data_IF_743729874491
#
_entry.id   IF_743729874491
#
_cell.length_a   1.000
_cell.length_b   1.000
_cell.length_c   1.000
_cell.angle_alpha   90.00
_cell.angle_beta   90.00
_cell.angle_gamma   90.00
#
_symmetry.space_group_name_H-M   'P 1'
#
loop_
_entity.id
_entity.type
_entity.pdbx_description
1 polymer ?
#
# COMPACT_ATOMS: atom_id res chain seq x y z
N UNK A 1 -24.99 -19.71 -1.75
CA UNK A 1 -25.30 -21.52 -0.90
C UNK A 1 -24.04 -22.49 -1.70
N UNK A 2 -23.83 -22.71 -3.20
CA UNK A 2 -22.67 -24.02 -3.75
C UNK A 2 -21.47 -23.59 -3.26
N UNK A 3 -20.94 -22.23 -2.75
CA UNK A 3 -19.21 -21.74 -2.44
C UNK A 3 -18.83 -22.58 -1.08
N UNK A 4 -19.70 -22.87 -0.41
CA UNK A 4 -19.58 -23.22 0.89
C UNK A 4 -18.80 -24.81 1.19
N UNK A 5 -19.59 -25.65 0.07
CA UNK A 5 -18.84 -27.00 0.32
C UNK A 5 -18.11 -27.20 -0.14
N UNK A 6 -17.77 -26.45 -1.59
CA UNK A 6 -15.95 -26.17 -2.15
C UNK A 6 -14.87 -25.79 -1.57
N UNK A 7 -15.50 -24.80 -0.38
CA UNK A 7 -14.45 -24.26 0.39
C UNK A 7 -14.04 -25.57 1.36
N UNK A 8 -15.08 -26.09 1.77
CA UNK A 8 -14.83 -27.16 2.82
C UNK A 8 -14.40 -28.17 2.84
N UNK A 9 -14.08 -28.63 1.50
CA UNK A 9 -13.83 -29.93 0.63
C UNK A 9 -12.19 -29.22 0.48
N UNK A 10 -11.96 -28.38 0.12
CA UNK A 10 -10.63 -27.70 -0.20
C UNK A 10 -9.49 -27.77 1.34
N UNK A 11 -10.73 -27.45 2.64
CA UNK A 11 -10.01 -27.23 3.45
C UNK A 11 -9.45 -28.15 3.82
N UNK A 12 -10.57 -29.52 4.14
CA UNK A 12 -10.37 -30.97 4.47
C UNK A 12 -9.43 -31.41 3.52
N UNK A 13 -8.82 -31.40 2.17
CA UNK A 13 -7.51 -31.84 1.23
C UNK A 13 -6.46 -31.41 1.93
N UNK A 14 -6.55 -29.79 2.77
CA UNK A 14 -5.30 -29.28 3.48
C UNK A 14 -4.87 -29.92 4.64
N UNK A 15 -5.72 -30.38 5.52
CA UNK A 15 -5.37 -30.83 6.54
C UNK A 15 -5.33 -32.00 6.94
N UNK A 16 -6.11 -32.85 5.80
CA UNK A 16 -5.50 -34.54 5.63
C UNK A 16 -4.71 -34.67 4.68
N UNK A 17 -3.69 -33.98 4.11
CA UNK A 17 -2.64 -34.13 3.28
C UNK A 17 -2.60 -34.78 1.95
N UNK A 18 -4.04 -35.74 1.81
CA UNK A 18 -4.24 -36.44 1.25
C UNK A 18 -4.24 -36.39 -0.70
N UNK A 19 -3.75 -37.23 -1.44
CA UNK A 19 -3.09 -36.51 -3.04
C UNK A 19 -3.06 -35.69 -3.27
N UNK A 20 -2.21 -34.67 -2.28
CA UNK A 20 -0.82 -33.95 -2.39
C UNK A 20 0.02 -34.53 -3.22
N UNK A 21 0.21 -33.77 -4.24
CA UNK A 21 1.08 -33.96 -5.84
C UNK A 21 2.35 -33.22 -5.65
N UNK A 22 2.42 -32.44 -4.54
CA UNK A 22 3.46 -31.48 -4.37
C UNK A 22 3.89 -30.88 -3.12
N UNK A 23 5.23 -30.21 -2.91
CA UNK A 23 5.71 -29.92 -2.10
C UNK A 23 6.17 -28.31 -2.04
N UNK A 24 5.64 -27.60 -1.10
CA UNK A 24 6.18 -26.21 -1.18
C UNK A 24 7.28 -26.13 -0.05
N UNK A 25 8.84 -25.71 0.07
CA UNK A 25 9.72 -25.35 1.19
C UNK A 25 9.95 -24.05 1.05
N UNK A 26 9.68 -23.52 2.35
CA UNK A 26 10.05 -21.91 2.80
C UNK A 26 10.69 -22.62 4.40
N UNK A 27 12.01 -21.96 4.14
CA UNK A 27 12.76 -22.37 5.09
C UNK A 27 13.04 -23.56 5.85
N UNK A 28 12.04 -23.67 6.78
CA UNK A 28 12.20 -25.29 7.72
C UNK A 28 11.06 -26.02 7.60
N UNK A 29 9.58 -25.28 7.29
CA UNK A 29 8.56 -25.58 7.02
C UNK A 29 8.49 -25.91 5.34
N UNK A 30 7.57 -27.38 5.80
CA UNK A 30 7.43 -28.35 4.11
C UNK A 30 5.85 -28.17 4.00
N UNK A 31 5.32 -28.13 3.18
CA UNK A 31 3.71 -27.86 2.60
C UNK A 31 3.35 -28.78 1.51
N UNK A 32 2.87 -29.98 2.18
CA UNK A 32 2.34 -31.08 0.87
C UNK A 32 0.87 -30.24 0.43
N UNK A 33 1.14 -30.31 -0.63
CA UNK A 33 -0.35 -29.41 -1.22
C UNK A 33 -0.34 -29.83 -3.10
N UNK A 34 -1.27 -29.79 -3.47
CA UNK A 34 -2.36 -29.70 -4.50
C UNK A 34 -1.97 -28.85 -5.88
N UNK A 35 -0.71 -29.55 -6.64
CA UNK A 35 -0.52 -28.66 -7.94
C UNK A 35 -2.13 -28.07 -8.60
N UNK A 36 -2.96 -28.42 -8.68
CA UNK A 36 -3.85 -27.83 -9.32
C UNK A 36 -4.63 -26.81 -8.45
N UNK A 37 -4.89 -26.53 -7.15
CA UNK A 37 -4.74 -25.83 -6.50
C UNK A 37 -4.13 -24.48 -6.58
N UNK A 38 -2.43 -25.11 -6.38
CA UNK A 38 -2.04 -23.72 -6.57
C UNK A 38 -1.91 -22.80 -8.29
N UNK A 39 -2.15 -23.72 -9.44
CA UNK A 39 -2.39 -23.29 -10.69
C UNK A 39 -3.68 -22.24 -10.63
N UNK A 40 -4.69 -22.88 -9.95
CA UNK A 40 -6.06 -22.33 -10.28
C UNK A 40 -5.73 -20.80 -10.09
N UNK A 41 -5.04 -20.52 -8.60
CA UNK A 41 -4.90 -19.14 -7.93
C UNK A 41 -3.74 -18.33 -7.95
N UNK A 42 -2.31 -18.96 -9.11
CA UNK A 42 -1.02 -18.42 -9.14
C UNK A 42 -0.79 -18.96 -10.55
N UNK A 43 -0.69 -17.77 -11.20
CA UNK A 43 -0.30 -17.71 -12.82
C UNK A 43 1.59 -18.00 -12.43
N UNK A 44 2.52 -17.65 -11.51
CA UNK A 44 3.63 -18.44 -11.29
C UNK A 44 3.53 -19.66 -11.49
N UNK A 45 2.63 -20.46 -10.54
CA UNK A 45 2.55 -22.04 -10.33
C UNK A 45 1.81 -22.66 -11.59
N UNK A 46 0.87 -22.19 -12.09
CA UNK A 46 0.45 -22.29 -13.39
C UNK A 46 1.66 -22.88 -14.65
N UNK A 47 2.12 -21.39 -14.83
CA UNK A 47 3.48 -21.74 -15.47
C UNK A 47 4.43 -22.71 -14.96
N UNK A 48 4.47 -22.83 -14.21
CA UNK A 48 6.17 -23.42 -13.40
C UNK A 48 5.41 -25.36 -13.53
N UNK A 49 4.46 -25.56 -13.56
CA UNK A 49 3.61 -27.00 -13.95
C UNK A 49 3.88 -26.86 -15.45
N UNK A 50 4.04 -26.27 -16.49
CA UNK A 50 3.79 -26.16 -17.82
C UNK A 50 5.19 -26.18 -17.95
N UNK A 51 6.33 -26.05 -17.50
CA UNK A 51 7.55 -26.47 -17.62
C UNK A 51 8.19 -27.71 -17.85
N UNK A 52 9.88 -27.79 -18.15
CA UNK A 52 10.68 -29.07 -17.86
C UNK A 52 11.68 -28.30 -16.96
N UNK A 53 11.10 -27.62 -16.26
CA UNK A 53 12.37 -26.90 -14.57
C UNK A 53 12.33 -28.22 -13.68
N UNK A 54 13.53 -28.05 -12.92
CA UNK A 54 13.37 -28.89 -12.19
C UNK A 54 12.59 -29.27 -11.27
N UNK A 55 12.04 -27.79 -10.65
CA UNK A 55 10.71 -27.80 -9.38
C UNK A 55 9.85 -28.71 -9.66
N UNK A 56 9.30 -28.36 -11.56
CA UNK A 56 7.91 -28.63 -12.11
C UNK A 56 8.01 -30.43 -11.91
N UNK A 57 9.25 -31.16 -12.18
CA UNK A 57 9.73 -32.68 -12.57
C UNK A 57 9.84 -33.17 -10.90
N UNK A 58 10.80 -32.73 -9.99
CA UNK A 58 11.13 -32.71 -8.72
C UNK A 58 9.91 -33.84 -8.15
N UNK A 59 8.71 -32.47 -8.33
CA UNK A 59 7.58 -32.34 -6.88
C UNK A 59 7.39 -31.42 -5.91
N UNK A 60 8.87 -30.48 -5.36
CA UNK A 60 9.22 -29.44 -4.98
C UNK A 60 9.55 -28.69 -5.46
N UNK A 61 9.18 -27.47 -4.61
CA UNK A 61 9.76 -26.22 -4.97
C UNK A 61 9.98 -25.27 -3.52
N UNK A 62 11.28 -24.91 -3.73
CA UNK A 62 11.77 -24.06 -1.94
C UNK A 62 11.61 -22.72 -2.57
N UNK A 63 11.42 -21.98 -1.64
CA UNK A 63 10.57 -20.67 -1.77
C UNK A 63 11.44 -19.57 -0.83
N UNK A 64 12.97 -19.72 -1.28
CA UNK A 64 14.00 -18.89 -0.52
C UNK A 64 14.09 -17.46 0.40
N UNK A 65 13.49 -16.28 -0.54
CA UNK A 65 13.60 -15.26 -0.24
C UNK A 65 12.02 -14.99 0.56
N UNK A 66 11.29 -15.41 0.91
CA UNK A 66 9.75 -15.06 1.15
C UNK A 66 9.44 -15.48 2.52
N UNK A 67 9.08 -14.53 3.48
CA UNK A 67 8.60 -14.48 4.77
C UNK A 67 7.68 -16.03 4.99
N UNK A 68 8.39 -16.75 5.62
CA UNK A 68 7.67 -18.09 5.96
C UNK A 68 6.20 -18.11 6.48
N UNK A 69 6.30 -17.34 7.12
CA UNK A 69 4.54 -17.08 7.76
C UNK A 69 3.72 -16.45 6.63
N UNK A 70 4.36 -15.43 5.61
CA UNK A 70 3.32 -15.29 4.47
C UNK A 70 2.69 -16.18 3.43
N UNK A 71 4.00 -17.15 3.39
CA UNK A 71 3.97 -17.95 2.98
C UNK A 71 3.09 -19.16 3.06
N UNK A 72 3.33 -19.61 4.53
CA UNK A 72 2.06 -20.46 4.88
C UNK A 72 0.72 -19.64 5.19
N UNK A 73 0.56 -18.29 5.28
CA UNK A 73 -0.98 -17.42 4.56
C UNK A 73 -1.54 -17.29 3.28
N UNK A 74 -0.46 -17.35 2.30
CA UNK A 74 -0.74 -17.60 0.77
C UNK A 74 -1.20 -19.22 0.27
N UNK A 75 -0.58 -20.01 1.47
CA UNK A 75 -1.06 -21.76 0.96
C UNK A 75 -2.64 -21.81 1.52
N UNK A 76 -2.65 -21.15 3.33
CA UNK A 76 -4.18 -21.28 3.42
C UNK A 76 -5.03 -20.03 2.37
N UNK A 77 -4.50 -19.53 1.95
CA UNK A 77 -5.66 -18.78 1.07
C UNK A 77 -6.09 -19.71 0.02
N UNK A 78 -5.40 -20.72 -0.61
CA UNK A 78 -5.35 -21.40 -1.79
C UNK A 78 -7.01 -22.70 -1.09
N UNK A 79 -6.77 -22.52 -0.34
CA UNK A 79 -7.50 -24.04 -0.03
C UNK A 79 -8.94 -23.56 1.11
N UNK A 80 -8.61 -21.79 1.35
CA UNK A 80 -10.20 -21.12 2.15
C UNK A 80 -10.47 -20.20 1.25
N UNK A 81 -9.82 -19.62 0.37
CA UNK A 81 -9.92 -18.03 0.18
C UNK A 81 -9.72 -17.07 0.84
N UNK A 82 -9.13 -17.29 1.71
CA UNK A 82 -8.76 -16.74 2.92
C UNK A 82 -7.28 -16.74 3.71
N UNK A 83 -7.19 -15.57 4.36
CA UNK A 83 -5.72 -16.58 5.11
C UNK A 83 -5.65 -15.84 6.72
N UNK A 84 -6.63 -14.20 6.96
CA UNK A 84 -6.66 -14.19 8.18
C UNK A 84 -8.32 -14.43 8.89
N UNK A 85 -8.48 -15.00 9.66
CA UNK A 85 -9.71 -14.85 10.04
C UNK A 85 -10.16 -14.49 11.25
N UNK A 86 -8.79 -14.02 11.87
CA UNK A 86 -9.12 -13.80 14.03
C UNK A 86 -7.63 -13.33 14.05
N UNK A 87 -8.37 -12.05 14.60
CA UNK A 87 -7.04 -10.92 14.90
C UNK A 87 -6.11 -11.55 16.31
N UNK A 88 -5.66 -12.76 16.04
CA UNK A 88 -4.63 -13.20 16.83
C UNK A 88 -3.57 -12.54 15.74
N UNK A 89 -3.21 -11.29 15.76
CA UNK A 89 -1.40 -11.16 15.19
C UNK A 89 -0.62 -12.58 15.89
N UNK A 90 -0.25 -13.02 14.57
CA UNK A 90 0.64 -14.38 14.46
C UNK A 90 2.18 -13.86 15.07
N UNK A 91 2.44 -14.29 15.96
CA UNK A 91 3.85 -13.71 16.55
C UNK A 91 5.18 -13.34 15.75
N UNK A 92 4.73 -14.21 14.58
CA UNK A 92 5.93 -13.75 13.14
C UNK A 92 5.59 -12.09 13.12
N UNK A 93 4.31 -11.59 13.41
CA UNK A 93 4.55 -10.25 12.76
C UNK A 93 4.66 -8.95 13.90
N UNK A 94 5.42 -8.05 13.57
CA UNK A 94 4.99 -7.03 15.06
C UNK A 94 3.71 -6.23 14.95
N UNK A 95 3.08 -6.11 13.98
CA UNK A 95 1.80 -5.88 14.19
C UNK A 95 0.70 -6.14 12.68
N UNK A 96 -0.83 -5.75 12.71
CA UNK A 96 -1.32 -6.76 11.47
C UNK A 96 -1.34 -6.04 9.83
N UNK A 97 -0.29 -4.36 9.90
CA UNK A 97 -0.23 -3.94 8.92
C UNK A 97 1.32 -4.32 8.16
N UNK A 98 2.01 -5.05 9.08
CA UNK A 98 3.43 -5.37 8.68
C UNK A 98 2.61 -6.97 7.89
N UNK A 99 2.11 -8.05 8.80
CA UNK A 99 1.04 -9.06 8.43
C UNK A 99 0.84 -8.80 6.61
N UNK A 100 -0.25 -8.01 6.80
CA UNK A 100 -0.52 -7.57 5.33
C UNK A 100 -0.43 -7.36 4.32
N UNK A 101 0.95 -6.52 4.95
CA UNK A 101 1.99 -6.48 3.89
C UNK A 101 2.84 -7.19 3.24
N UNK A 102 3.88 -8.23 3.65
CA UNK A 102 4.26 -9.63 3.49
C UNK A 102 3.38 -10.17 2.46
N UNK A 103 1.84 -10.34 2.88
CA UNK A 103 0.81 -11.33 2.33
C UNK A 103 0.63 -10.39 0.95
N UNK A 104 0.67 -9.32 0.76
CA UNK A 104 0.81 -8.73 -0.31
C UNK A 104 1.83 -8.79 -1.78
N UNK A 105 3.01 -9.28 -0.68
CA UNK A 105 4.02 -9.43 -1.18
C UNK A 105 4.41 -10.15 -1.91
N UNK A 106 4.25 -11.31 -1.26
CA UNK A 106 4.43 -12.83 -1.52
C UNK A 106 3.23 -12.68 -2.84
N UNK A 107 1.92 -12.58 -2.46
CA UNK A 107 0.70 -12.75 -3.55
C UNK A 107 1.24 -11.74 -4.59
N UNK A 108 1.96 -10.35 -4.80
CA UNK A 108 2.29 -10.45 -6.57
C UNK A 108 3.55 -11.11 -6.70
N UNK A 109 4.37 -11.22 -6.11
CA UNK A 109 5.44 -12.00 -6.58
C UNK A 109 5.03 -13.65 -6.89
N UNK A 110 3.72 -14.12 -6.68
CA UNK A 110 3.55 -14.98 -7.03
C UNK A 110 2.44 -15.04 -7.72
N UNK A 111 2.41 -13.93 -8.42
CA UNK A 111 0.84 -13.46 -9.14
C UNK A 111 0.00 -14.10 -8.96
N UNK A 112 -0.75 -13.93 -7.07
CA UNK A 112 -1.58 -14.33 -6.76
C UNK A 112 -2.73 -13.15 -6.94
N UNK A 113 -3.20 -12.58 -8.00
CA UNK A 113 -4.08 -11.71 -8.10
C UNK A 113 -5.24 -11.16 -6.84
N UNK A 114 -6.30 -12.31 -6.62
CA UNK A 114 -7.08 -11.84 -5.38
C UNK A 114 -6.48 -12.35 -4.29
N UNK A 115 -5.67 -12.84 -3.99
CA UNK A 115 -5.14 -12.62 -2.65
C UNK A 115 -4.48 -11.19 -2.33
N UNK A 116 -3.58 -10.98 -3.48
CA UNK A 116 -3.14 -9.51 -3.29
C UNK A 116 -4.33 -8.21 -3.53
N UNK A 117 -5.41 -8.38 -4.25
CA UNK A 117 -6.28 -7.43 -3.66
C UNK A 117 -6.82 -7.67 -2.48
N UNK A 118 -7.43 -8.51 -1.85
CA UNK A 118 -7.52 -9.24 -0.21
C UNK A 118 -7.10 -8.70 0.39
N UNK A 119 -5.56 -8.77 0.35
CA UNK A 119 -4.53 -8.26 1.31
C UNK A 119 -4.70 -6.63 1.57
N UNK A 120 -4.61 -5.72 0.40
CA UNK A 120 -4.84 -4.66 -0.08
C UNK A 120 -6.01 -4.13 0.84
N UNK A 121 -6.96 -5.10 0.97
CA UNK A 121 -8.36 -4.75 1.28
C UNK A 121 -8.13 -4.58 2.60
N UNK A 122 -7.58 -5.65 3.06
CA UNK A 122 -7.65 -5.83 4.58
C UNK A 122 -6.49 -4.81 5.24
N UNK A 123 -5.45 -4.54 4.71
CA UNK A 123 -4.21 -3.49 4.65
C UNK A 123 -5.34 -1.69 4.93
N UNK A 124 -6.08 -2.06 4.39
CA UNK A 124 -6.74 -0.48 4.00
C UNK A 124 -8.32 -0.56 5.21
N UNK A 125 -8.78 -1.69 5.52
CA UNK A 125 -9.72 -1.77 6.81
C UNK A 125 -8.94 -1.58 7.89
N UNK A 126 -7.93 -1.88 8.17
CA UNK A 126 -6.45 -1.35 9.07
C UNK A 126 -6.45 0.23 9.24
N UNK A 127 -6.44 1.05 8.11
CA UNK A 127 -5.92 2.47 8.01
C UNK A 127 -6.72 3.06 9.22
N UNK A 128 -8.21 3.57 9.49
CA UNK A 128 -8.77 4.00 10.77
C UNK A 128 -8.12 3.75 12.06
N UNK A 129 -7.78 1.93 12.11
CA UNK A 129 -7.63 1.98 13.32
C UNK A 129 -6.12 2.28 13.81
N UNK A 130 -4.81 2.39 13.32
CA UNK A 130 -4.15 2.91 12.85
C UNK A 130 -3.68 3.62 14.25
N UNK A 131 -4.03 4.82 14.29
CA UNK A 131 -3.57 5.93 15.20
C UNK A 131 -4.68 5.27 16.60
N UNK A 132 -5.97 4.66 16.89
CA UNK A 132 -6.45 4.05 17.64
C UNK A 132 -5.87 3.13 19.03
N UNK A 133 -5.65 2.07 18.08
CA UNK A 133 -4.81 0.80 18.22
C UNK A 133 -3.13 1.35 18.87
N UNK A 134 -2.43 2.75 18.28
CA UNK A 134 -1.32 3.31 18.39
C UNK A 134 -0.14 1.94 17.52
N UNK A 135 -0.74 1.54 15.99
CA UNK A 135 -0.18 0.70 15.15
C UNK A 135 0.95 1.12 14.61
N UNK A 136 2.55 1.25 14.55
CA UNK A 136 3.23 1.58 13.80
C UNK A 136 3.57 0.73 12.19
N UNK A 137 3.23 1.72 11.42
CA UNK A 137 3.06 1.28 10.07
C UNK A 137 4.59 1.87 9.37
N UNK A 138 5.47 1.74 10.19
CA UNK A 138 6.74 1.95 9.34
C UNK A 138 7.44 1.12 8.52
N UNK A 139 7.63 0.04 9.27
CA UNK A 139 7.74 -1.60 8.89
C UNK A 139 6.90 -2.16 7.74
N UNK A 140 5.67 -1.92 7.15
CA UNK A 140 4.79 -2.30 6.73
C UNK A 140 5.50 -1.16 5.37
N UNK A 141 5.29 -0.17 5.48
CA UNK A 141 5.61 1.30 4.61
C UNK A 141 6.92 0.45 3.75
N UNK A 142 8.63 0.24 4.53
CA UNK A 142 9.32 -0.07 4.10
C UNK A 142 9.48 -1.17 2.84
N UNK A 143 8.66 -2.60 3.74
CA UNK A 143 8.22 -3.31 3.12
C UNK A 143 7.77 -3.08 1.67
N UNK A 144 6.15 -2.76 1.78
CA UNK A 144 5.62 -2.41 0.39
C UNK A 144 6.61 -1.56 -0.84
N UNK A 145 7.25 -0.41 -0.74
CA UNK A 145 8.65 0.62 -1.27
C UNK A 145 9.50 -0.26 -1.76
N UNK A 146 10.23 -1.34 -0.86
CA UNK A 146 11.33 -2.17 -0.71
C UNK A 146 10.88 -3.62 -2.13
N UNK A 147 10.05 -4.12 -1.78
CA UNK A 147 9.85 -5.52 -2.28
C UNK A 147 8.65 -5.58 -3.03
N UNK A 148 7.80 -4.33 -3.66
CA UNK A 148 6.98 -4.83 -4.92
C UNK A 148 7.75 -3.59 -5.59
N UNK A 149 7.59 -3.88 -7.41
CA UNK A 149 8.32 -3.30 -7.93
C UNK A 149 7.29 -1.52 -8.36
N UNK A 150 8.01 -0.64 -8.56
CA UNK A 150 7.48 0.85 -9.51
C UNK A 150 6.68 0.80 -10.05
N UNK A 151 5.13 0.13 -9.95
CA UNK A 151 4.15 0.12 -10.78
C UNK A 151 3.20 1.29 -10.92
N UNK A 152 2.83 2.14 -11.81
CA UNK A 152 1.70 3.40 -11.49
C UNK A 152 0.39 2.63 -10.90
N UNK A 153 0.47 1.01 -11.23
CA UNK A 153 -0.58 0.58 -10.24
C UNK A 153 -0.53 0.16 -9.04
N UNK A 154 0.54 -0.08 -8.12
CA UNK A 154 0.57 -0.23 -7.25
C UNK A 154 -0.70 0.45 -6.27
N UNK A 155 -1.78 -0.38 -6.08
CA UNK A 155 -2.59 0.15 -5.21
C UNK A 155 -2.24 0.38 -3.41
N UNK A 156 -1.56 -0.64 -3.04
CA UNK A 156 -1.08 -0.42 -1.45
C UNK A 156 -0.24 0.17 -1.12
N UNK A 157 0.77 0.94 -2.08
CA UNK A 157 1.73 2.19 -2.00
C UNK A 157 0.67 3.16 -2.13
N UNK A 158 0.08 3.37 -2.85
CA UNK A 158 -1.18 4.62 -2.70
C UNK A 158 -1.67 4.92 -1.32
N UNK A 159 -2.25 3.58 -0.90
CA UNK A 159 -2.98 3.42 0.54
C UNK A 159 -2.14 3.78 0.86
N UNK A 160 -1.20 3.53 1.77
CA UNK A 160 0.09 3.79 2.62
C UNK A 160 0.44 4.93 2.71
N UNK A 161 0.99 5.79 1.53
CA UNK A 161 1.03 7.10 1.15
C UNK A 161 0.08 7.75 1.56
N UNK A 162 -0.90 7.28 1.13
CA UNK A 162 -2.09 8.47 1.52
C UNK A 162 -2.71 8.04 3.19
N UNK A 163 -2.50 7.05 4.01
CA UNK A 163 -2.59 6.87 5.26
C UNK A 163 -1.76 7.86 5.74
N UNK A 164 -0.41 7.79 5.50
CA UNK A 164 0.97 8.56 6.20
C UNK A 164 0.55 9.81 5.96
N UNK A 165 0.16 10.50 4.57
CA UNK A 165 -0.38 11.96 4.48
C UNK A 165 -1.17 12.45 5.54
N UNK A 166 -1.94 11.33 6.07
CA UNK A 166 -3.20 11.94 6.27
C UNK A 166 -2.95 11.87 8.14
N UNK A 167 -2.34 10.69 8.55
CA UNK A 167 -2.13 9.70 10.27
C UNK A 167 -0.90 10.80 10.92
N UNK A 168 0.22 10.84 9.63
CA UNK A 168 1.74 10.83 10.10
C UNK A 168 1.85 12.10 11.44
N UNK A 169 1.27 13.16 11.72
CA UNK A 169 1.37 13.85 12.60
C UNK A 169 0.56 13.23 14.11
N UNK A 170 -0.47 12.37 14.02
CA UNK A 170 -0.65 11.51 15.55
C UNK A 170 0.67 10.51 15.40
N UNK A 171 0.88 9.72 14.21
CA UNK A 171 1.20 8.50 14.87
C UNK A 171 3.53 9.07 15.20
N UNK A 172 3.48 9.83 14.91
CA UNK A 172 4.45 10.71 15.77
C UNK A 172 4.53 10.90 16.77
N UNK A 173 3.29 11.14 17.73
CA UNK A 173 2.92 10.97 18.82
C UNK A 173 3.72 9.51 19.85
N UNK A 174 3.25 8.55 18.85
CA UNK A 174 3.96 7.44 19.72
C UNK A 174 5.08 6.71 19.20
N UNK A 175 5.71 6.88 18.00
CA UNK A 175 6.85 6.17 17.46
C UNK A 175 7.64 7.09 17.48
N UNK A 176 7.39 8.27 17.71
CA UNK A 176 8.83 9.51 18.03
C UNK A 176 9.81 9.97 16.62
N UNK A 177 10.26 11.42 16.24
CA UNK A 177 10.80 11.54 15.18
C UNK A 177 11.81 11.20 14.66
N UNK A 178 12.40 10.36 15.33
CA UNK A 178 13.40 9.44 15.04
C UNK A 178 13.28 8.54 14.22
N UNK A 179 11.77 7.96 14.37
CA UNK A 179 11.50 6.79 13.32
C UNK A 179 11.28 7.19 12.07
N UNK A 180 10.22 8.28 11.97
CA UNK A 180 9.82 8.96 11.04
C UNK A 180 11.22 9.19 10.18
N UNK A 181 12.19 10.20 10.63
CA UNK A 181 13.77 10.73 10.21
C UNK A 181 14.30 9.31 9.66
N UNK A 182 14.37 8.62 10.00
CA UNK A 182 14.60 7.14 9.82
C UNK A 182 13.95 6.30 8.41
N UNK A 183 12.28 6.40 8.39
CA UNK A 183 11.63 5.90 7.61
C UNK A 183 11.81 6.40 6.25
N UNK A 184 11.97 7.96 6.06
CA UNK A 184 11.98 8.62 5.25
C UNK A 184 13.17 8.82 4.81
N UNK A 185 14.67 8.03 5.29
CA UNK A 185 15.81 7.89 5.03
C UNK A 185 15.94 7.00 3.97
N UNK A 186 15.10 5.79 4.51
CA UNK A 186 15.09 4.64 4.01
C UNK A 186 14.42 4.07 2.63
N UNK A 187 13.64 4.96 2.80
CA UNK A 187 11.85 5.01 1.55
C UNK A 187 12.18 6.43 1.25
N UNK A 188 13.17 6.57 0.24
CA UNK A 188 12.89 8.35 -0.43
C UNK A 188 11.93 8.35 -1.48
N UNK A 189 11.73 7.34 -2.04
CA UNK A 189 10.63 7.22 -2.63
C UNK A 189 9.25 7.43 -2.09
N UNK A 190 9.00 7.28 -0.98
CA UNK A 190 7.44 7.69 -0.33
C UNK A 190 7.84 8.86 0.27
N UNK A 191 8.89 10.10 0.30
CA UNK A 191 9.03 11.45 0.24
C UNK A 191 8.57 11.95 -1.46
N UNK A 192 8.84 11.31 -2.40
CA UNK A 192 8.81 11.98 -3.42
C UNK A 192 6.79 11.95 -3.73
N UNK A 193 6.67 10.75 -3.44
CA UNK A 193 4.62 10.62 -3.38
C UNK A 193 3.97 11.52 -2.28
N UNK A 194 4.69 11.55 -1.27
CA UNK A 194 4.00 12.18 -0.50
C UNK A 194 4.20 13.80 -0.96
N UNK A 195 4.84 14.07 -1.39
CA UNK A 195 5.39 16.11 -2.25
C UNK A 195 3.91 15.79 -3.19
N UNK A 196 3.97 14.85 -4.05
CA UNK A 196 3.13 14.86 -5.21
C UNK A 196 1.61 14.84 -4.60
N UNK A 197 1.28 14.47 -3.63
CA UNK A 197 -0.01 13.84 -3.15
C UNK A 197 -0.43 15.51 -2.32
N UNK A 198 0.49 16.02 -1.79
CA UNK A 198 0.35 17.09 -1.16
C UNK A 198 0.07 18.58 -2.24
N UNK A 199 0.92 18.15 -3.56
CA UNK A 199 0.68 19.32 -4.42
C UNK A 199 -0.92 18.99 -4.65
N UNK A 200 -1.50 17.75 -5.04
CA UNK A 200 -2.59 17.43 -5.62
C UNK A 200 -3.51 18.11 -4.20
N UNK A 201 -3.43 18.05 -3.09
CA UNK A 201 -4.74 18.44 -2.30
C UNK A 201 -4.48 19.75 -2.21
N UNK A 202 -3.41 20.79 -2.02
CA UNK A 202 -3.42 21.71 -2.38
C UNK A 202 -3.92 22.22 -3.77
N UNK A 203 -3.58 21.83 -4.84
CA UNK A 203 -4.31 22.28 -6.37
C UNK A 203 -5.80 22.24 -6.04
N UNK A 204 -6.24 21.09 -5.65
CA UNK A 204 -8.09 20.59 -4.84
C UNK A 204 -8.16 21.99 -4.22
N UNK A 205 -7.99 22.24 -3.56
CA UNK A 205 -8.50 23.59 -2.08
C UNK A 205 -7.98 24.98 -2.92
N UNK A 206 -7.15 25.00 -4.12
CA UNK A 206 -6.67 26.56 -4.68
C UNK A 206 -8.08 26.50 -5.60
N UNK A 207 -9.07 26.61 -5.28
CA UNK A 207 -10.06 26.88 -6.36
C UNK A 207 -9.27 28.25 -7.37
N UNK A 208 -9.10 28.09 -8.70
CA UNK A 208 -9.04 28.84 -9.57
C UNK A 208 -10.42 29.72 -9.59
N UNK A 209 -11.45 30.47 -8.99
CA UNK A 209 -12.00 31.47 -8.94
C UNK A 209 -10.54 32.28 -9.39
N UNK A 210 -10.97 32.78 -10.41
CA UNK A 210 -9.85 33.29 -11.49
C UNK A 210 -9.71 34.92 -10.40
N UNK A 211 -8.76 35.24 -9.32
CA UNK A 211 -8.71 36.19 -8.46
C UNK A 211 -8.08 36.74 -9.32
N UNK A 212 -8.34 37.88 -10.32
CA UNK A 212 -8.16 38.99 -10.58
C UNK A 212 -7.21 40.00 -9.78
N UNK A 213 -6.15 39.14 -9.18
CA UNK A 213 -5.51 40.60 -8.09
C UNK A 213 -5.39 41.49 -8.75
N UNK A 214 -6.09 42.80 -8.82
CA UNK A 214 -5.77 44.29 -9.65
C UNK A 214 -4.97 44.72 -9.00
N UNK A 215 -3.70 45.24 -9.54
CA UNK A 215 -2.58 46.06 -9.09
C UNK A 215 -3.46 47.30 -8.47
N UNK A 216 -3.16 47.99 -7.47
CA UNK A 216 -3.53 49.26 -7.15
C UNK A 216 -3.88 50.23 -8.01
N UNK A 217 -3.63 50.23 -9.46
CA UNK A 217 -3.79 51.32 -10.44
C UNK A 217 -5.06 50.31 -11.19
N UNK A 218 -5.54 49.29 -10.54
CA UNK A 218 -7.07 48.93 -11.47
C UNK A 218 -6.51 47.65 -12.82
N UNK A 219 -5.61 47.30 -13.22
CA UNK A 219 -4.95 46.48 -13.99
C UNK A 219 -4.73 45.05 -13.58
N UNK A 220 -5.56 44.05 -14.13
CA UNK A 220 -5.38 42.55 -13.37
C UNK A 220 -3.82 41.94 -13.70
N UNK A 221 -3.27 41.36 -13.21
CA UNK A 221 -2.04 40.76 -12.88
C UNK A 221 -2.08 39.44 -13.98
N UNK A 222 -0.80 39.67 -15.13
CA UNK A 222 -0.77 38.81 -16.13
C UNK A 222 0.38 37.88 -15.39
N UNK A 223 0.40 36.62 -15.58
CA UNK A 223 1.70 35.71 -15.51
C UNK A 223 1.20 34.78 -14.58
N UNK A 224 2.09 33.43 -14.74
CA UNK A 224 2.20 32.28 -13.78
C UNK A 224 3.21 32.47 -12.52
N UNK A 225 2.36 32.50 -10.83
CA UNK A 225 3.30 32.25 -10.00
C UNK A 225 3.93 31.24 -10.09
N UNK A 226 5.04 31.59 -9.27
CA UNK A 226 5.77 32.84 -8.39
C UNK A 226 6.30 33.97 -8.94
N UNK A 227 6.75 33.73 -10.75
CA UNK A 227 7.24 35.31 -11.02
C UNK A 227 6.21 36.40 -10.97
N UNK A 228 5.32 36.15 -10.93
CA UNK A 228 4.77 38.04 -10.59
C UNK A 228 4.69 38.19 -9.12
N UNK A 229 5.34 37.51 -8.57
CA UNK A 229 5.34 38.15 -6.72
C UNK A 229 6.54 38.98 -7.09
N UNK A 230 7.29 38.78 -7.54
CA UNK A 230 8.91 39.92 -8.50
C UNK A 230 8.94 40.91 -9.26
N UNK A 231 7.74 41.06 -10.09
CA UNK A 231 8.11 41.76 -10.79
C UNK A 231 7.27 43.00 -10.78
N UNK A 232 7.84 44.40 -10.97
CA UNK A 232 6.66 45.69 -10.78
C UNK A 232 5.67 45.60 -12.07
N UNK A 233 4.68 45.97 -11.25
CA UNK A 233 3.48 46.64 -12.68
C UNK A 233 4.50 47.20 -13.63
N UNK A 234 4.05 46.67 -14.91
CA UNK A 234 4.28 47.52 -16.32
C UNK A 234 3.66 48.94 -16.26
N UNK A 235 3.01 49.25 -16.24
CA UNK A 235 1.84 50.55 -15.77
C UNK A 235 2.21 51.38 -14.94
N UNK A 236 2.36 51.22 -13.52
CA UNK A 236 2.82 51.94 -12.55
C UNK A 236 3.88 52.09 -11.37
N UNK A 237 4.53 51.04 -12.26
CA UNK A 237 5.77 50.50 -11.36
C UNK A 237 6.34 50.27 -10.16
N UNK A 238 4.92 50.15 -9.45
CA UNK A 238 4.84 49.40 -7.78
C UNK A 238 5.38 48.38 -7.93
N UNK A 239 5.54 47.96 -6.55
CA UNK A 239 5.60 46.47 -6.50
C UNK A 239 4.66 45.99 -5.96
N UNK A 240 4.45 44.87 -6.09
CA UNK A 240 2.78 43.94 -5.62
C UNK A 240 3.40 43.57 -4.04
N UNK A 241 4.28 43.87 -3.41
CA UNK A 241 4.14 44.14 -1.60
C UNK A 241 3.08 44.00 -0.93
N UNK A 242 1.82 44.78 -1.28
CA UNK A 242 0.71 45.34 -0.42
C UNK A 242 -0.86 44.01 -1.20
N UNK A 243 -0.35 43.55 -1.93
CA UNK A 243 -1.26 42.73 -2.71
C UNK A 243 -1.43 41.15 -1.75
N UNK A 244 -0.66 41.33 -1.01
CA UNK A 244 -1.03 39.64 0.23
C UNK A 244 -2.36 39.74 0.56
N UNK A 245 -3.40 38.86 -0.20
CA UNK A 245 -4.74 38.68 0.33
C UNK A 245 -3.62 37.72 1.22
N UNK A 246 -4.32 37.33 2.56
CA UNK A 246 -4.29 36.36 3.29
C UNK A 246 -4.90 34.91 2.75
N UNK A 247 -3.97 34.31 2.09
CA UNK A 247 -4.38 33.11 1.72
C UNK A 247 -5.29 32.51 3.20
N UNK A 248 -6.51 32.76 3.67
CA UNK A 248 -6.73 31.79 4.40
C UNK A 248 -7.26 30.31 4.31
N UNK A 249 -5.53 29.51 4.44
CA UNK A 249 -5.78 28.31 4.36
C UNK A 249 -6.58 27.49 5.59
N UNK A 250 -8.17 27.05 5.09
CA UNK A 250 -8.52 26.94 6.06
C UNK A 250 -8.13 25.18 6.77
N UNK A 251 -6.98 25.09 7.25
CA UNK A 251 -6.53 24.33 8.10
C UNK A 251 -6.80 22.78 8.50
N UNK A 252 -8.45 22.84 8.31
CA UNK A 252 -9.11 21.76 8.58
C UNK A 252 -9.30 20.77 7.30
N UNK A 253 -8.39 19.83 7.68
CA UNK A 253 -8.39 18.42 6.51
C UNK A 253 -9.87 18.07 7.51
N UNK A 254 -10.67 18.04 6.54
CA UNK A 254 -11.45 17.24 6.59
C UNK A 254 -10.96 15.66 6.18
N UNK A 255 -10.69 14.69 6.39
CA UNK A 255 -10.66 13.21 5.79
C UNK A 255 -12.06 12.70 6.15
N UNK A 256 -12.13 12.32 4.04
CA UNK A 256 -13.15 11.90 3.72
C UNK A 256 -12.63 10.37 3.30
N UNK A 257 -13.07 9.71 4.79
CA UNK A 257 -12.36 8.30 4.02
C UNK A 257 -12.98 7.58 3.53
N UNK A 258 -14.15 7.86 2.62
CA UNK A 258 -15.34 7.70 1.52
C UNK A 258 -13.95 7.31 -0.38
N UNK A 259 -12.95 8.11 -0.01
CA UNK A 259 -11.82 7.87 -0.76
C UNK A 259 -11.09 6.57 -0.96
N UNK A 260 -11.30 5.57 -0.13
CA UNK A 260 -10.84 3.98 0.18
C UNK A 260 -11.96 3.23 0.00
N UNK A 261 -13.28 3.52 -0.35
CA UNK A 261 -14.14 2.33 -1.36
C UNK A 261 -14.33 2.22 -2.85
#
# INVERSE_FOLDING_TARGET
MEYSHFRAAAQRLFEAGKTADFTLICGRDKYPVHRLLLALHSVYFERLFDTDFKEALSGECELHDDHPAAVALMIKYFYSFDYATDTNTDEHFANPLEMHAHVYVVADKYGVEDLKQLACRKFTDLVPEIVPQNLDPTDAIRLIFTATPDQESNKLRKVATTAWCLLSHQIVEYIGQAAVDQLVRDVPELAVEMAHQYSALIKGRISTDSSSVLCKCGRPKQGDLPQVVLQPCHACHEGFAGSRKEVKVKTRMQIDFGMFQ
#
